data_IF_379814205833
#
_entry.id   IF_379814205833
#
_cell.length_a   1.000
_cell.length_b   1.000
_cell.length_c   1.000
_cell.angle_alpha   90.00
_cell.angle_beta   90.00
_cell.angle_gamma   90.00
#
_symmetry.space_group_name_H-M   'P 1'
#
loop_
_entity.id
_entity.type
_entity.pdbx_description
1 polymer ?
#
# COMPACT_ATOMS: atom_id res chain seq x y z
N UNK A 1 23.72 9.49 4.56
CA UNK A 1 22.54 8.94 5.49
C UNK A 1 21.80 8.39 4.54
N UNK A 2 21.04 7.41 5.50
CA UNK A 2 20.32 6.26 4.72
C UNK A 2 18.83 7.20 3.72
N UNK A 3 18.50 6.51 3.11
CA UNK A 3 17.07 7.00 2.37
C UNK A 3 16.27 7.76 2.82
N UNK A 4 16.07 8.78 2.80
CA UNK A 4 14.76 9.43 3.46
C UNK A 4 15.16 10.17 4.64
N UNK A 5 16.83 10.79 4.97
CA UNK A 5 17.21 11.53 5.83
C UNK A 5 18.26 12.27 5.39
N UNK A 6 18.92 13.20 6.06
CA UNK A 6 20.07 13.77 5.64
C UNK A 6 20.24 14.90 7.24
N UNK A 7 21.55 15.51 7.18
CA UNK A 7 22.08 16.34 8.18
C UNK A 7 23.05 15.29 9.09
N UNK A 8 24.33 16.68 9.91
CA UNK A 8 25.18 15.79 10.76
C UNK A 8 25.15 14.52 10.83
N UNK A 9 23.94 13.94 11.53
CA UNK A 9 23.88 12.89 12.25
C UNK A 9 22.77 11.95 11.45
N UNK A 10 22.16 12.39 10.42
CA UNK A 10 20.88 11.79 9.13
C UNK A 10 19.71 11.80 10.71
N UNK A 11 19.52 12.85 11.56
CA UNK A 11 18.39 13.01 12.40
C UNK A 11 17.15 14.08 11.54
N UNK A 12 17.51 14.53 10.54
CA UNK A 12 16.67 15.41 9.64
C UNK A 12 15.83 14.73 8.57
N UNK A 13 14.48 14.50 8.25
CA UNK A 13 14.07 13.66 6.77
C UNK A 13 14.50 14.64 5.95
N UNK A 14 14.17 14.11 4.70
CA UNK A 14 14.58 14.86 4.01
C UNK A 14 13.54 15.90 3.26
N UNK A 15 13.91 17.06 3.24
CA UNK A 15 13.27 18.89 3.19
C UNK A 15 12.10 18.15 1.76
N UNK A 16 10.62 18.69 1.66
CA UNK A 16 10.07 18.55 0.33
C UNK A 16 10.53 18.95 -0.82
N UNK A 17 9.76 17.81 -1.87
CA UNK A 17 10.34 17.54 -2.86
C UNK A 17 11.71 17.15 -3.00
N UNK A 18 12.54 16.35 -2.25
CA UNK A 18 13.58 16.32 -2.25
C UNK A 18 13.08 14.44 -1.48
N UNK A 19 14.30 13.77 -2.16
CA UNK A 19 14.44 12.09 -2.08
C UNK A 19 16.07 11.46 -1.97
N UNK A 20 15.85 10.03 -1.53
CA UNK A 20 17.32 9.37 -1.54
C UNK A 20 17.88 9.62 -0.63
N UNK A 21 19.19 8.73 -0.63
CA UNK A 21 20.23 8.98 0.33
C UNK A 21 20.81 10.37 0.38
N UNK A 22 20.75 10.91 2.04
CA UNK A 22 21.32 11.93 2.26
C UNK A 22 20.33 12.87 1.87
N UNK A 23 19.29 12.93 1.04
CA UNK A 23 18.08 13.89 -0.09
C UNK A 23 18.82 14.43 -1.31
N UNK A 24 19.72 13.59 -1.98
CA UNK A 24 20.62 14.21 -2.98
C UNK A 24 19.64 14.24 -4.16
N UNK A 25 18.88 13.83 -4.13
CA UNK A 25 17.58 13.82 -5.41
C UNK A 25 16.27 14.46 -5.27
N UNK A 26 16.05 15.69 -6.22
CA UNK A 26 14.96 16.18 -6.22
C UNK A 26 13.81 15.27 -7.05
N UNK A 27 12.63 15.18 -6.77
CA UNK A 27 11.09 14.97 -7.62
C UNK A 27 10.68 15.52 -8.52
N UNK A 28 10.64 14.96 -9.54
CA UNK A 28 9.83 15.39 -10.67
C UNK A 28 9.17 14.31 -11.16
N UNK A 29 7.70 14.31 -10.56
CA UNK A 29 6.58 14.18 -10.56
C UNK A 29 5.87 13.92 -11.52
N UNK A 30 5.11 12.70 -12.12
CA UNK A 30 3.86 12.97 -13.23
C UNK A 30 2.66 13.52 -12.24
N UNK A 31 1.61 14.04 -13.04
CA UNK A 31 0.18 14.41 -11.55
C UNK A 31 -0.41 13.69 -11.39
N UNK A 32 -0.30 12.25 -11.53
CA UNK A 32 -0.74 10.93 -10.31
C UNK A 32 0.30 10.41 -9.52
N UNK A 33 1.39 11.20 -9.25
CA UNK A 33 2.40 10.65 -8.38
C UNK A 33 2.67 11.65 -7.28
N UNK A 34 3.23 11.28 -5.99
CA UNK A 34 3.47 11.59 -5.33
C UNK A 34 4.87 11.92 -4.61
N UNK A 35 5.97 12.95 -4.15
CA UNK A 35 6.82 12.85 -3.98
C UNK A 35 7.49 12.19 -2.65
N UNK A 36 7.90 10.91 -2.27
CA UNK A 36 8.35 10.25 -1.33
C UNK A 36 9.79 10.53 -1.17
N UNK A 37 9.79 10.69 0.32
CA UNK A 37 11.56 10.67 0.37
C UNK A 37 12.19 9.94 0.55
N UNK A 38 11.86 8.64 0.67
CA UNK A 38 12.49 7.28 0.46
C UNK A 38 12.91 6.99 -1.02
N UNK A 39 11.91 6.78 -2.11
CA UNK A 39 11.99 6.09 -2.92
C UNK A 39 11.58 7.23 -4.11
N UNK A 40 11.58 8.47 -3.80
CA UNK A 40 11.25 9.74 -5.21
C UNK A 40 9.43 9.48 -5.55
N UNK A 41 9.30 9.60 -7.03
CA UNK A 41 7.73 9.91 -7.43
C UNK A 41 7.60 8.37 -6.92
N UNK A 42 6.38 8.21 -6.31
CA UNK A 42 5.59 6.66 -6.61
C UNK A 42 3.92 7.31 -6.83
N UNK A 43 3.15 6.41 -7.19
CA UNK A 43 1.71 6.76 -7.82
C UNK A 43 0.91 6.42 -6.37
N UNK A 44 0.34 7.74 -6.75
CA UNK A 44 -0.81 8.19 -5.68
C UNK A 44 -2.01 6.82 -4.94
N UNK A 45 -1.67 5.31 -6.10
CA UNK A 45 -2.85 4.62 -5.72
C UNK A 45 -2.97 4.06 -4.45
N UNK A 46 -4.15 4.02 -3.78
CA UNK A 46 -4.49 3.55 -2.56
C UNK A 46 -3.86 4.16 -1.13
N UNK A 47 -3.79 5.57 -1.31
CA UNK A 47 -3.82 6.67 -0.41
C UNK A 47 -4.71 7.56 -0.10
N UNK A 48 -5.23 7.48 1.13
CA UNK A 48 -6.38 8.52 1.07
C UNK A 48 -6.34 9.68 2.12
N UNK A 49 -5.18 9.44 2.54
CA UNK A 49 -4.28 10.88 3.29
C UNK A 49 -2.66 11.11 3.28
N UNK A 50 -2.18 12.16 3.42
CA UNK A 50 -1.26 12.19 3.43
C UNK A 50 -0.84 13.62 4.61
N UNK A 51 -0.29 13.54 5.82
CA UNK A 51 -0.48 14.52 7.25
C UNK A 51 1.35 15.01 6.55
N UNK A 52 2.17 14.91 6.08
CA UNK A 52 3.09 15.30 5.31
C UNK A 52 4.43 14.01 5.76
N UNK A 53 4.08 13.06 6.51
CA UNK A 53 5.50 11.99 7.15
C UNK A 53 4.49 10.36 7.22
N UNK A 54 3.50 10.13 7.21
CA UNK A 54 2.72 8.70 7.13
C UNK A 54 2.24 8.86 6.11
N UNK A 55 2.38 7.73 5.08
CA UNK A 55 1.95 7.31 3.82
C UNK A 55 0.29 6.32 4.37
N UNK A 56 -1.05 6.99 4.69
CA UNK A 56 -2.26 6.51 4.78
C UNK A 56 -2.87 5.74 3.96
N UNK A 57 -2.87 4.69 4.14
CA UNK A 57 -3.53 3.71 2.72
C UNK A 57 -4.72 3.61 3.18
N UNK A 58 -5.31 4.09 2.16
CA UNK A 58 -6.82 3.57 1.74
C UNK A 58 -7.55 2.45 2.04
N UNK A 59 -8.73 2.41 2.60
CA UNK A 59 -9.24 0.97 3.01
C UNK A 59 -8.75 -0.25 1.85
N UNK A 60 -8.61 -1.28 2.01
CA UNK A 60 -8.18 -2.24 1.35
C UNK A 60 -6.92 -2.13 0.40
N UNK A 61 -5.83 -1.27 0.89
CA UNK A 61 -4.47 -1.15 0.75
C UNK A 61 -3.62 -1.46 1.68
N UNK A 62 -2.21 -1.70 2.29
CA UNK A 62 -1.72 -2.15 3.36
C UNK A 62 0.15 -0.99 2.85
N UNK A 63 0.68 -0.65 3.81
CA UNK A 63 1.89 -0.03 3.39
C UNK A 63 2.89 -1.15 3.61
N UNK A 64 3.37 -1.48 2.25
CA UNK A 64 4.63 -2.33 2.02
C UNK A 64 5.74 -1.33 1.46
N UNK A 65 6.90 -1.64 1.53
CA UNK A 65 8.01 -0.84 1.02
C UNK A 65 8.15 0.66 0.85
N UNK A 66 7.11 1.14 1.64
CA UNK A 66 7.45 2.77 1.33
C UNK A 66 5.92 3.32 0.66
N UNK A 67 5.12 2.74 0.16
CA UNK A 67 4.05 2.59 -0.57
C UNK A 67 2.66 1.61 -0.92
N UNK A 68 1.74 2.24 -0.58
CA UNK A 68 0.28 1.22 -0.34
C UNK A 68 0.16 0.34 -1.70
N UNK A 69 0.25 -1.01 -0.79
CA UNK A 69 -0.07 -2.24 -1.99
C UNK A 69 -1.67 -2.68 -1.53
N UNK A 70 -2.26 -3.05 -2.98
CA UNK A 70 -3.89 -3.63 -2.60
C UNK A 70 -3.55 -4.83 -1.93
N UNK A 71 -5.10 -4.99 -0.89
CA UNK A 71 -4.92 -6.03 -0.48
C UNK A 71 -5.18 -7.89 -1.24
N UNK A 72 -3.98 -8.60 -0.54
CA UNK A 72 -3.77 -9.70 -1.16
C UNK A 72 -5.66 -10.43 -0.72
N UNK A 73 -5.85 -11.32 -2.10
CA UNK A 73 -7.16 -11.68 -2.46
C UNK A 73 -7.60 -12.60 -1.23
N UNK A 74 -8.88 -12.30 -0.76
CA UNK A 74 -9.81 -12.98 0.49
C UNK A 74 -8.85 -11.87 1.84
N UNK A 75 -8.82 -10.92 1.91
CA UNK A 75 -8.42 -9.64 2.77
C UNK A 75 -9.00 -8.95 2.40
N UNK A 76 -9.31 -7.85 3.14
CA UNK A 76 -9.79 -6.54 3.01
C UNK A 76 -9.58 -5.63 4.31
N UNK A 77 -10.13 -4.54 4.16
CA UNK A 77 -10.15 -3.36 5.30
C UNK A 77 -8.53 -2.74 5.48
N UNK A 78 -8.59 -1.35 6.58
CA UNK A 78 -7.56 -1.05 6.86
C UNK A 78 -6.39 -2.27 6.80
N UNK A 79 -5.01 -1.84 6.27
CA UNK A 79 -3.85 -2.69 6.92
C UNK A 79 -3.93 -4.23 6.21
N UNK A 80 -5.12 -5.01 5.28
CA UNK A 80 -5.67 -5.67 5.16
C UNK A 80 -5.93 -7.16 6.27
N UNK A 81 -6.22 -6.32 7.45
CA UNK A 81 -6.65 -7.18 9.11
C UNK A 81 -7.97 -7.87 8.95
N UNK A 82 -8.88 -7.89 7.74
CA UNK A 82 -9.87 -8.61 7.75
C UNK A 82 -10.09 -9.50 6.70
N UNK A 83 -10.53 -10.69 7.14
CA UNK A 83 -11.23 -12.00 5.43
C UNK A 83 -12.05 -11.69 5.21
N UNK A 84 -12.22 -12.28 3.88
CA UNK A 84 -13.40 -11.66 2.94
C UNK A 84 -14.78 -12.60 3.49
N UNK A 85 -15.94 -12.17 3.84
CA UNK A 85 -16.80 -12.53 4.67
C UNK A 85 -17.07 -14.08 3.83
N UNK A 86 -18.11 -14.81 4.49
CA UNK A 86 -18.67 -16.00 4.74
C UNK A 86 -18.98 -16.11 3.27
N UNK A 87 -18.59 -17.03 1.92
CA UNK A 87 -19.63 -17.29 0.65
C UNK A 87 -18.21 -16.45 -0.14
N UNK A 88 -17.87 -15.54 -0.24
CA UNK A 88 -17.33 -14.23 -1.11
C UNK A 88 -15.49 -14.76 -1.28
N UNK A 89 -15.13 -14.61 -1.93
CA UNK A 89 -14.10 -14.89 -2.51
C UNK A 89 -12.89 -13.68 -3.34
N UNK A 90 -12.13 -13.50 -3.49
CA UNK A 90 -10.42 -13.33 -4.20
C UNK A 90 -10.80 -11.61 -4.02
N UNK A 91 -10.32 -11.07 -4.94
CA UNK A 91 -9.69 -9.49 -4.99
C UNK A 91 -11.28 -8.63 -4.12
N UNK A 92 -10.51 -7.91 -3.31
CA UNK A 92 -12.00 -6.94 -2.56
C UNK A 92 -13.24 -7.72 -2.49
N UNK A 93 -12.91 -8.78 -1.99
CA UNK A 93 -13.94 -9.70 -2.04
C UNK A 93 -15.30 -9.71 -2.81
N UNK A 94 -15.14 -9.50 -4.46
CA UNK A 94 -16.51 -9.18 -5.41
C UNK A 94 -16.35 -10.57 -5.83
N UNK A 95 -15.98 -12.19 -5.62
CA UNK A 95 -16.14 -13.37 -5.84
C UNK A 95 -17.04 -13.83 -4.65
N UNK A 96 -18.36 -14.54 -5.37
CA UNK A 96 -19.06 -15.19 -4.39
C UNK A 96 -18.86 -16.94 -4.97
N UNK A 97 -18.90 -17.34 -3.93
CA UNK A 97 -18.69 -18.73 -3.99
C UNK A 97 -20.16 -19.68 -4.09
N UNK A 98 -20.17 -20.15 -5.38
CA UNK A 98 -21.02 -21.14 -6.27
C UNK A 98 -21.31 -22.27 -5.18
N UNK A 99 -20.31 -22.80 -4.32
CA UNK A 99 -20.45 -24.27 -3.87
C UNK A 99 -20.62 -24.29 -2.52
N UNK A 100 -20.63 -25.45 -2.04
CA UNK A 100 -20.54 -25.77 -0.08
C UNK A 100 -19.59 -24.30 0.42
N UNK A 101 -20.28 -24.31 1.14
CA UNK A 101 -19.45 -22.99 1.95
C UNK A 101 -17.80 -23.60 2.78
N UNK A 102 -18.17 -24.85 3.07
CA UNK A 102 -17.12 -25.86 3.48
C UNK A 102 -15.73 -25.90 2.38
N UNK A 103 -15.95 -25.56 1.11
CA UNK A 103 -15.30 -25.90 -0.29
C UNK A 103 -14.98 -24.40 -0.69
N UNK A 104 -14.88 -23.08 0.12
CA UNK A 104 -15.14 -21.94 -0.16
C UNK A 104 -13.72 -21.20 0.13
N UNK A 105 -12.73 -21.29 -0.33
CA UNK A 105 -11.44 -20.88 -0.23
C UNK A 105 -11.88 -18.75 -0.68
N UNK A 106 -11.38 -18.20 0.65
CA UNK A 106 -11.21 -16.68 0.83
C UNK A 106 -10.50 -16.12 -0.76
N UNK A 107 -9.46 -16.51 -0.67
CA UNK A 107 -8.25 -16.05 -2.12
C UNK A 107 -9.10 -16.44 -3.45
N UNK A 108 -8.90 -17.86 -3.89
CA UNK A 108 -9.71 -18.01 -5.13
C UNK A 108 -10.65 -18.71 -4.96
N UNK A 109 -11.80 -19.25 -3.96
CA UNK A 109 -12.80 -19.16 -4.41
C UNK A 109 -13.12 -20.93 -4.23
N UNK A 110 -13.99 -21.13 -5.03
CA UNK A 110 -14.84 -22.68 -4.80
C UNK A 110 -13.13 -23.81 -5.69
N UNK A 111 -13.20 -24.15 -4.61
CA UNK A 111 -12.04 -25.30 -4.94
C UNK A 111 -12.58 -26.47 -5.86
N UNK A 112 -12.23 -26.72 -7.04
CA UNK A 112 -12.49 -27.28 -8.10
C UNK A 112 -12.38 -28.86 -7.82
N UNK A 113 -13.19 -30.11 -7.43
CA UNK A 113 -12.46 -30.90 -7.74
C UNK A 113 -12.88 -32.18 -8.88
#
# INVERSE_FOLDING_TARGET
>A
CPKGTFGENCSTQCPDNMYGESCAKRCDCKANQVCNRVDGCIDSWGTCGNNGYELICCINYILKDGYCKECPHGTYSQNCSEDCPPGKYGLLCKGICNCDAKKCDKAVGCSKK
#
